data_IF_242951906093
#
_entry.id   IF_242951906093
#
_cell.length_a   1.000
_cell.length_b   1.000
_cell.length_c   1.000
_cell.angle_alpha   90.00
_cell.angle_beta   90.00
_cell.angle_gamma   90.00
#
_symmetry.space_group_name_H-M   'P 1'
#
loop_
_entity.id
_entity.type
_entity.pdbx_description
1 polymer ?
#
# COMPACT_ATOMS: atom_id res chain seq x y z
N UNK A 1 15.65 4.08 1.55
CA UNK A 1 14.25 3.56 1.00
C UNK A 1 13.42 2.88 1.52
N UNK A 2 11.91 2.76 1.27
CA UNK A 2 10.71 2.65 1.75
C UNK A 2 9.83 2.04 0.79
N UNK A 3 8.89 1.57 1.55
CA UNK A 3 7.55 0.68 0.88
C UNK A 3 6.19 1.62 1.30
N UNK A 4 5.43 1.88 0.45
CA UNK A 4 4.13 1.90 0.51
C UNK A 4 3.39 1.07 0.38
N UNK A 5 2.65 0.60 1.67
CA UNK A 5 1.74 -0.58 2.20
C UNK A 5 0.52 -0.60 2.01
N UNK A 6 -0.53 -1.54 1.27
CA UNK A 6 -1.88 -1.40 1.55
C UNK A 6 -2.53 -2.58 1.80
N UNK A 7 -3.38 -2.16 3.14
CA UNK A 7 -3.51 -3.47 3.98
C UNK A 7 -5.07 -3.44 3.48
N UNK A 8 -6.13 -4.09 3.23
CA UNK A 8 -7.49 -4.28 3.59
C UNK A 8 -7.57 -4.83 5.08
N UNK A 9 -8.30 -4.00 5.55
CA UNK A 9 -8.79 -4.51 7.20
C UNK A 9 -9.24 -5.95 7.37
N UNK A 10 -10.10 -6.70 6.49
CA UNK A 10 -11.01 -7.60 6.47
C UNK A 10 -10.46 -8.79 5.85
N UNK A 11 -9.04 -8.54 4.84
CA UNK A 11 -8.43 -9.79 4.53
C UNK A 11 -7.22 -10.27 5.16
N UNK A 12 -6.36 -11.11 4.91
CA UNK A 12 -5.32 -11.27 5.49
C UNK A 12 -4.03 -10.73 4.59
N UNK A 13 -3.00 -10.84 4.86
CA UNK A 13 -1.84 -9.74 4.13
C UNK A 13 -2.12 -8.65 3.21
N UNK A 14 -0.88 -8.07 2.43
CA UNK A 14 -0.99 -6.74 1.87
C UNK A 14 -0.17 -6.56 0.80
N UNK A 15 -0.26 -5.93 0.15
CA UNK A 15 0.37 -5.15 -0.87
C UNK A 15 1.45 -4.01 -0.39
N UNK A 16 2.68 -4.31 -1.02
CA UNK A 16 4.11 -3.54 -0.78
C UNK A 16 4.74 -3.09 -2.49
N UNK A 17 4.59 -1.53 -2.34
CA UNK A 17 5.18 -1.07 -3.75
C UNK A 17 6.61 -0.61 -2.45
N UNK A 18 7.86 -0.91 -3.51
CA UNK A 18 9.08 -0.45 -2.87
C UNK A 18 9.20 1.20 -3.70
N UNK A 19 9.74 1.84 -2.96
CA UNK A 19 9.64 3.14 -3.05
C UNK A 19 10.61 4.22 -2.54
N UNK A 20 10.98 5.58 -2.78
CA UNK A 20 11.35 6.66 -2.01
C UNK A 20 10.34 7.17 -1.07
N UNK A 21 11.21 8.16 -0.13
CA UNK A 21 10.40 9.54 0.35
C UNK A 21 11.03 10.40 -0.79
N UNK A 22 9.42 11.16 -0.63
CA UNK A 22 9.37 12.62 -1.76
C UNK A 22 8.15 13.06 -2.10
N UNK A 23 8.38 13.78 -2.98
CA UNK A 23 7.08 14.71 -3.39
C UNK A 23 5.77 13.37 -3.89
N UNK A 24 6.37 12.55 -4.77
CA UNK A 24 5.84 11.87 -5.84
C UNK A 24 4.85 10.49 -4.51
N UNK A 25 5.72 10.23 -3.51
CA UNK A 25 4.82 9.32 -2.94
C UNK A 25 3.50 10.10 -1.95
N UNK A 26 4.10 11.07 -1.74
CA UNK A 26 2.61 11.85 -0.95
C UNK A 26 2.24 11.72 -1.91
N UNK A 27 2.04 12.21 -3.56
CA UNK A 27 0.90 12.39 -4.01
C UNK A 27 0.40 10.80 -4.08
N UNK A 28 0.87 10.23 -4.71
CA UNK A 28 0.49 8.59 -4.89
C UNK A 28 -0.42 7.95 -3.25
N UNK A 29 0.28 8.64 -2.27
CA UNK A 29 -0.75 8.09 -0.94
C UNK A 29 -1.81 8.78 -1.16
N UNK A 30 -1.99 10.62 -1.87
CA UNK A 30 -3.30 11.39 -1.53
C UNK A 30 -4.39 10.90 -2.29
N UNK A 31 -3.64 9.92 -3.77
CA UNK A 31 -4.78 9.56 -4.96
C UNK A 31 -5.21 8.15 -4.26
N UNK A 32 -4.41 7.42 -4.23
CA UNK A 32 -5.44 6.32 -3.51
C UNK A 32 -6.37 6.29 -1.96
N UNK A 33 -5.66 7.06 -1.11
CA UNK A 33 -6.67 7.74 -0.19
C UNK A 33 -7.88 7.79 -0.39
N UNK A 34 -7.74 9.41 -1.69
CA UNK A 34 -9.30 9.47 -2.31
C UNK A 34 -9.92 7.82 -2.56
N UNK A 35 -9.04 7.49 -3.60
CA UNK A 35 -10.09 6.34 -3.98
C UNK A 35 -10.53 5.02 -2.80
N UNK A 36 -9.70 4.98 -2.03
CA UNK A 36 -10.02 3.47 -1.14
C UNK A 36 -10.03 3.83 0.72
N UNK A 37 -9.38 5.29 0.71
CA UNK A 37 -9.62 5.45 2.34
C UNK A 37 -10.77 5.42 2.84
N UNK A 38 -11.93 5.56 2.89
CA UNK A 38 -12.90 5.07 3.23
C UNK A 38 -14.04 3.51 2.93
N UNK A 39 -12.92 2.96 2.13
CA UNK A 39 -13.66 1.25 2.00
C UNK A 39 -12.94 0.93 3.13
N UNK A 40 -12.23 1.18 3.95
CA UNK A 40 -11.52 0.20 4.93
C UNK A 40 -9.96 -0.74 4.59
N UNK A 41 -9.51 -0.01 3.43
CA UNK A 41 -8.05 0.39 2.83
C UNK A 41 -6.84 0.94 3.69
N UNK A 42 -6.07 0.63 4.15
CA UNK A 42 -5.11 1.24 5.15
C UNK A 42 -3.63 1.27 4.10
N UNK A 43 -3.46 2.70 3.97
CA UNK A 43 -2.57 3.19 3.58
C UNK A 43 -1.00 3.96 4.52
N UNK A 44 0.06 3.09 4.62
CA UNK A 44 1.13 3.27 5.59
C UNK A 44 2.34 3.24 5.08
N UNK A 45 3.16 3.79 5.21
CA UNK A 45 4.45 4.09 5.00
C UNK A 45 5.63 3.80 5.55
N UNK A 46 6.53 2.37 5.27
CA UNK A 46 7.58 1.33 6.39
C UNK A 46 8.59 1.66 5.86
N UNK A 47 9.70 1.65 6.30
CA UNK A 47 10.81 1.18 6.35
C UNK A 47 11.52 -0.28 6.21
N UNK A 48 10.96 -1.11 7.24
CA UNK A 48 11.79 -2.09 7.49
C UNK A 48 10.42 -3.16 7.11
N UNK A 49 9.98 -3.92 6.57
CA UNK A 49 8.63 -4.52 5.96
C UNK A 49 9.32 -6.08 7.17
N UNK A 50 10.05 -6.51 7.44
CA UNK A 50 10.26 -7.81 8.58
C UNK A 50 10.20 -7.15 9.71
N UNK A 51 10.19 -5.64 10.14
CA UNK A 51 9.49 -4.84 11.64
C UNK A 51 7.75 -4.83 11.65
N UNK A 52 7.61 -5.30 10.78
CA UNK A 52 5.54 -5.11 11.10
C UNK A 52 5.07 -6.39 10.65
N UNK A 53 5.11 -7.46 11.57
CA UNK A 53 4.26 -8.67 11.34
C UNK A 53 2.87 -8.70 10.68
N UNK A 54 2.34 -7.47 11.33
CA UNK A 54 0.99 -7.24 10.99
C UNK A 54 -0.08 -6.89 9.97
N UNK A 55 0.85 -7.09 8.80
CA UNK A 55 0.83 -6.41 7.68
C UNK A 55 1.19 -8.14 7.00
N UNK A 56 1.50 -8.63 7.28
CA UNK A 56 2.34 -10.40 6.53
C UNK A 56 0.79 -11.18 6.36
N UNK A 57 1.06 -11.82 5.37
CA UNK A 57 1.75 -12.18 4.08
C UNK A 57 2.23 -10.69 3.64
N UNK A 58 3.47 -10.39 3.49
CA UNK A 58 3.78 -9.42 1.99
C UNK A 58 3.44 -9.74 0.39
N UNK A 59 2.52 -9.09 -0.02
CA UNK A 59 2.90 -9.47 -1.51
C UNK A 59 3.22 -8.10 -2.46
N UNK A 60 4.97 -8.42 -2.41
CA UNK A 60 5.63 -7.13 -3.07
C UNK A 60 5.41 -7.26 -4.93
N UNK A 61 4.75 -5.99 -4.84
CA UNK A 61 4.65 -6.14 -6.44
C UNK A 61 5.76 -4.90 -6.66
N UNK A 62 6.68 -4.77 -8.39
CA UNK A 62 7.17 -4.64 -8.87
C UNK A 62 7.20 -3.22 -9.84
N UNK A 63 6.39 -3.15 -9.77
CA UNK A 63 5.82 -1.93 -10.43
C UNK A 63 4.36 -0.62 -9.95
N UNK A 64 4.04 0.65 -9.63
CA UNK A 64 3.33 1.25 -9.50
C UNK A 64 2.04 1.07 -10.16
N UNK A 65 2.01 0.80 -11.38
CA UNK A 65 1.09 0.53 -12.28
C UNK A 65 0.13 -0.44 -11.97
N UNK A 66 0.75 -1.94 -11.70
CA UNK A 66 0.72 -2.76 -10.69
C UNK A 66 -0.45 -3.20 -9.37
N UNK A 67 0.24 -1.99 -8.61
CA UNK A 67 -0.37 -1.94 -7.02
C UNK A 67 -1.36 -0.75 -7.40
N UNK A 68 -1.04 0.16 -8.04
CA UNK A 68 -2.13 1.24 -8.19
C UNK A 68 -3.76 0.47 -8.82
N UNK A 69 -3.99 -0.51 -9.68
CA UNK A 69 -5.05 -1.35 -9.99
C UNK A 69 -5.03 -2.65 -9.19
N UNK A 70 -4.26 -2.80 -8.35
CA UNK A 70 -4.74 -3.87 -7.51
C UNK A 70 -5.41 -2.95 -5.81
N UNK A 71 -4.75 -2.05 -5.84
CA UNK A 71 -5.27 -1.69 -4.40
C UNK A 71 -7.14 -0.81 -4.88
N UNK A 72 -6.94 -0.16 -6.39
CA UNK A 72 -8.33 0.14 -6.60
C UNK A 72 -9.24 -0.42 -6.56
N UNK A 73 -8.53 -2.23 -7.07
CA UNK A 73 -9.70 -3.13 -7.27
C UNK A 73 -9.94 -3.92 -5.89
N UNK A 74 -9.74 -3.25 -4.53
CA UNK A 74 -9.47 -3.14 -3.49
C UNK A 74 -11.12 -2.76 -2.61
N UNK A 75 -12.04 -3.94 -2.40
CA UNK A 75 -13.25 -3.57 -1.88
C UNK A 75 -14.16 -2.90 -3.16
N UNK A 76 -13.85 -2.82 -4.39
CA UNK A 76 -14.30 -2.18 -5.43
C UNK A 76 -15.61 -3.05 -6.03
#
# INVERSE_FOLDING_TARGET
>A
MCYLVAKDRDAHGCFALKTTHGKHLVELKRELNRAVGYKGVQLVTISRPTAYGEYAPYHFVDTEKEFLALVKGLRS
#
